data_IF_504263296595
#
_entry.id   IF_504263296595
#
_cell.length_a   1.000
_cell.length_b   1.000
_cell.length_c   1.000
_cell.angle_alpha   90.00
_cell.angle_beta   90.00
_cell.angle_gamma   90.00
#
_symmetry.space_group_name_H-M   'P 1'
#
loop_
_entity.id
_entity.type
_entity.pdbx_description
1 polymer ?
#
# COMPACT_ATOMS: atom_id res chain seq x y z
N UNK A 1 32.32 13.79 2.68
CA UNK A 1 31.08 12.58 2.10
C UNK A 1 30.56 12.24 3.32
N UNK A 2 29.40 12.52 3.98
CA UNK A 2 28.58 12.11 4.79
C UNK A 2 27.60 10.59 4.10
N UNK A 3 28.59 9.42 4.72
CA UNK A 3 28.05 8.18 4.61
C UNK A 3 26.75 8.47 4.98
N UNK A 4 25.90 8.00 4.54
CA UNK A 4 24.11 7.67 4.95
C UNK A 4 24.14 6.61 5.99
N UNK A 5 23.32 6.78 7.83
CA UNK A 5 23.33 5.65 8.22
C UNK A 5 21.78 5.14 8.05
N UNK A 6 22.22 3.72 8.17
CA UNK A 6 21.07 2.72 7.72
C UNK A 6 20.27 2.48 9.06
N UNK A 7 18.58 2.89 8.96
CA UNK A 7 17.47 2.87 9.36
C UNK A 7 17.01 1.17 9.40
N UNK A 8 16.85 0.99 10.74
CA UNK A 8 16.05 -0.30 11.20
C UNK A 8 15.26 0.14 11.38
N UNK A 9 14.59 0.53 12.58
CA UNK A 9 13.83 0.99 13.19
C UNK A 9 13.23 2.04 12.74
N UNK A 10 11.13 1.88 12.61
CA UNK A 10 10.51 2.97 12.08
C UNK A 10 9.33 2.31 13.20
N UNK A 11 8.55 4.09 13.28
CA UNK A 11 7.60 4.05 13.77
C UNK A 11 6.16 4.09 12.41
N UNK A 12 5.31 3.72 12.46
CA UNK A 12 4.36 4.03 11.17
C UNK A 12 3.51 5.32 11.17
N UNK A 13 3.75 6.26 12.01
CA UNK A 13 3.44 7.47 12.42
C UNK A 13 3.98 8.51 12.26
N UNK A 14 5.46 7.80 11.80
CA UNK A 14 6.82 8.81 11.62
C UNK A 14 7.49 8.88 10.54
N UNK A 15 6.38 7.76 9.83
CA UNK A 15 6.35 7.09 7.98
C UNK A 15 6.13 8.14 7.55
N UNK A 16 6.61 8.74 6.15
CA UNK A 16 6.40 9.53 4.84
C UNK A 16 5.27 9.02 4.16
N UNK A 17 4.11 10.21 3.94
CA UNK A 17 2.66 9.99 4.02
C UNK A 17 2.31 10.12 2.51
N UNK A 18 2.25 9.48 1.75
CA UNK A 18 1.54 9.17 0.49
C UNK A 18 0.46 9.18 0.14
N UNK A 19 0.11 9.73 -0.59
CA UNK A 19 -1.53 10.22 -1.29
C UNK A 19 -1.52 8.94 -2.26
N UNK A 20 -2.16 7.80 -2.04
CA UNK A 20 -2.28 7.04 -3.44
C UNK A 20 -3.40 6.67 -4.43
N UNK A 21 -4.52 7.85 -4.26
CA UNK A 21 -5.36 8.39 -4.72
C UNK A 21 -5.93 9.65 -3.87
N UNK A 22 -6.99 10.81 -4.55
CA UNK A 22 -7.49 11.49 -3.47
C UNK A 22 -7.77 11.68 -2.55
N UNK A 23 -8.31 9.92 -2.11
CA UNK A 23 -8.94 9.65 -1.32
C UNK A 23 -8.01 8.76 -0.08
N UNK A 24 -6.95 8.07 -0.45
CA UNK A 24 -6.51 6.80 -0.24
C UNK A 24 -4.90 7.76 0.50
N UNK A 25 -4.96 7.26 1.58
CA UNK A 25 -3.37 7.93 2.36
C UNK A 25 -2.54 6.66 2.50
N UNK A 26 -1.03 6.58 2.62
CA UNK A 26 -0.35 5.33 2.77
C UNK A 26 0.71 6.20 3.52
N UNK A 27 0.54 5.88 5.10
CA UNK A 27 1.93 5.55 5.61
C UNK A 27 3.09 4.77 4.79
N UNK A 28 4.27 5.41 4.15
CA UNK A 28 4.97 4.04 3.29
C UNK A 28 6.50 3.89 3.61
N UNK A 29 6.87 2.82 3.36
CA UNK A 29 8.48 2.30 4.09
C UNK A 29 8.73 1.44 3.14
N UNK A 30 10.35 1.43 2.49
CA UNK A 30 10.61 0.16 1.51
C UNK A 30 11.51 -0.13 2.02
N UNK A 31 12.01 -1.79 2.02
CA UNK A 31 13.20 -2.57 2.20
C UNK A 31 13.98 -2.49 1.14
N UNK A 32 14.86 -3.76 0.95
CA UNK A 32 15.97 -3.96 -0.12
C UNK A 32 14.60 -4.53 -1.09
N UNK A 33 13.58 -5.49 -0.41
CA UNK A 33 13.26 -6.43 -1.54
C UNK A 33 11.40 -6.20 -1.62
N UNK A 34 11.08 -5.73 -0.54
CA UNK A 34 9.45 -4.91 -0.31
C UNK A 34 9.03 -3.99 0.13
N UNK A 35 8.83 -3.32 -0.72
CA UNK A 35 7.27 -2.19 0.16
C UNK A 35 6.19 -2.22 0.77
N UNK A 36 6.32 -1.45 2.05
CA UNK A 36 4.88 -1.73 2.66
C UNK A 36 4.02 -0.61 2.88
N UNK A 37 2.86 -0.62 2.49
CA UNK A 37 1.96 0.64 2.71
C UNK A 37 0.94 0.25 3.51
N UNK A 38 0.98 1.44 5.10
CA UNK A 38 -0.19 1.23 5.56
C UNK A 38 -0.92 2.32 5.35
N UNK A 39 -2.29 1.74 4.97
CA UNK A 39 -3.38 2.85 4.17
C UNK A 39 -4.41 2.35 4.64
N UNK A 40 -4.73 4.52 4.93
CA UNK A 40 -6.61 4.41 5.50
C UNK A 40 -6.94 4.93 4.25
N UNK A 41 -8.39 3.88 3.83
CA UNK A 41 -9.21 4.21 3.20
C UNK A 41 -10.06 4.81 3.46
N UNK A 42 -10.89 5.98 3.38
CA UNK A 42 -12.06 6.89 3.52
C UNK A 42 -12.87 6.15 3.43
N UNK A 43 -14.56 5.92 3.95
CA UNK A 43 -15.91 5.67 2.68
C UNK A 43 -15.90 6.18 1.37
N UNK A 44 -16.17 5.52 0.15
CA UNK A 44 -16.03 5.81 -0.48
C UNK A 44 -14.76 6.09 -1.73
N UNK A 45 -13.94 5.15 -1.02
CA UNK A 45 -12.51 4.85 -1.80
C UNK A 45 -12.13 4.01 -2.55
N UNK A 46 -12.35 4.04 -4.14
CA UNK A 46 -12.31 3.03 -4.91
C UNK A 46 -10.96 3.15 -5.57
N UNK A 47 -10.69 1.51 -5.57
CA UNK A 47 -9.18 1.54 -6.31
C UNK A 47 -9.97 0.62 -7.88
N UNK A 48 -9.97 1.32 -9.27
CA UNK A 48 -10.13 0.45 -10.25
C UNK A 48 -9.31 -1.05 -10.60
N UNK A 49 -9.55 -1.69 -11.25
CA UNK A 49 -9.02 -2.85 -11.57
C UNK A 49 -7.67 -2.75 -12.17
N UNK A 50 -6.81 -2.73 -12.15
CA UNK A 50 -5.31 -2.56 -12.72
C UNK A 50 -4.70 -4.08 -12.06
N UNK A 51 -3.51 -3.82 -12.71
CA UNK A 51 -2.25 -5.32 -12.65
C UNK A 51 -0.75 -4.33 -12.59
N UNK A 52 -0.09 -4.97 -12.03
CA UNK A 52 0.98 -4.90 -12.03
C UNK A 52 2.24 -6.30 -11.52
N UNK A 53 3.25 -5.80 -11.79
CA UNK A 53 4.37 -6.89 -12.00
C UNK A 53 4.86 -7.47 -10.59
N UNK A 54 4.43 -7.13 -9.63
CA UNK A 54 5.15 -7.01 -8.13
C UNK A 54 3.62 -7.99 -7.28
N UNK A 55 3.99 -9.01 -6.62
CA UNK A 55 2.95 -9.78 -5.87
C UNK A 55 2.64 -9.06 -4.77
N UNK A 56 1.21 -8.61 -4.82
CA UNK A 56 0.52 -7.98 -3.39
C UNK A 56 0.14 -8.24 -2.55
N UNK A 57 0.24 -8.28 -1.25
CA UNK A 57 -0.81 -8.95 -0.33
C UNK A 57 -1.37 -7.57 0.65
N UNK A 58 -2.55 -8.41 0.58
CA UNK A 58 -3.22 -7.02 1.72
C UNK A 58 -3.84 -8.06 2.53
N UNK A 59 -3.63 -7.09 3.75
CA UNK A 59 -4.24 -7.39 5.28
C UNK A 59 -5.29 -6.57 5.40
N UNK A 60 -6.63 -6.58 5.94
CA UNK A 60 -7.53 -5.99 6.17
C UNK A 60 -7.40 -5.88 7.96
N UNK A 61 -7.07 -4.96 8.32
CA UNK A 61 -6.94 -4.82 10.18
C UNK A 61 -8.24 -3.86 10.70
N UNK A 62 -8.54 -2.83 10.00
CA UNK A 62 -10.00 -2.48 10.26
C UNK A 62 -10.90 -1.89 9.40
N UNK A 63 -12.50 -2.11 9.33
CA UNK A 63 -13.30 -1.92 8.11
C UNK A 63 -13.56 -2.60 7.03
N UNK A 64 -14.07 -2.93 6.33
CA UNK A 64 -13.99 -3.75 5.00
C UNK A 64 -13.81 -3.12 3.77
N UNK A 65 -13.41 -3.83 2.34
CA UNK A 65 -13.31 -4.09 1.79
C UNK A 65 -14.24 -4.98 0.12
N UNK A 66 -15.00 -4.59 -0.69
CA UNK A 66 -15.74 -5.44 -1.40
C UNK A 66 -14.52 -5.29 -2.48
N UNK A 67 -13.91 -6.57 -2.84
CA UNK A 67 -12.33 -6.74 -3.55
C UNK A 67 -12.73 -8.01 -4.46
N UNK A 68 -11.80 -7.88 -5.62
CA UNK A 68 -12.07 -8.48 -6.85
C UNK A 68 -10.64 -8.78 -6.82
N UNK A 69 -10.03 -10.19 -7.21
CA UNK A 69 -8.88 -10.57 -7.80
C UNK A 69 -9.16 -11.80 -8.65
N UNK A 70 -8.53 -11.37 -9.92
CA UNK A 70 -8.42 -12.31 -10.74
C UNK A 70 -10.11 -12.28 -11.58
N UNK A 71 -10.89 -13.81 -11.08
CA UNK A 71 -12.41 -13.73 -11.40
C UNK A 71 -12.93 -14.03 -10.57
N UNK A 72 -12.05 -13.35 -8.86
CA UNK A 72 -12.87 -13.78 -7.77
C UNK A 72 -13.21 -12.39 -7.57
N UNK A 73 -14.81 -12.53 -6.89
CA UNK A 73 -15.33 -11.27 -6.07
C UNK A 73 -15.53 -11.74 -4.68
N UNK A 74 -14.74 -10.64 -3.50
CA UNK A 74 -15.11 -10.97 -1.91
C UNK A 74 -15.06 -10.03 -1.01
N UNK A 75 -16.08 -9.94 -0.14
CA UNK A 75 -15.90 -8.70 0.73
C UNK A 75 -14.72 -9.63 2.02
N UNK A 76 -14.09 -8.32 1.84
CA UNK A 76 -12.70 -8.58 2.98
C UNK A 76 -13.39 -7.68 4.00
N UNK A 77 -12.91 -8.42 5.23
CA UNK A 77 -13.04 -7.61 6.50
C UNK A 77 -11.93 -8.22 7.64
N UNK A 78 -11.61 -7.42 8.19
CA UNK A 78 -10.69 -7.16 9.36
C UNK A 78 -10.23 -8.53 9.88
N UNK A 79 -8.96 -9.32 9.83
CA UNK A 79 -8.43 -10.40 9.78
C UNK A 79 -8.45 -10.91 8.72
N UNK A 80 -8.53 -10.52 7.11
CA UNK A 80 -8.67 -11.14 6.30
C UNK A 80 -7.55 -11.10 5.58
N UNK A 81 -7.49 -11.50 4.54
CA UNK A 81 -5.79 -11.25 3.48
C UNK A 81 -5.95 -11.95 1.93
N UNK A 82 -5.87 -11.28 1.32
CA UNK A 82 -5.97 -11.08 -0.13
C UNK A 82 -4.20 -11.49 -0.80
N UNK A 83 -3.59 -12.31 -1.54
CA UNK A 83 -2.69 -12.55 -1.51
C UNK A 83 -3.20 -12.57 -3.90
N UNK A 84 -2.39 -11.01 -4.02
CA UNK A 84 -2.52 -10.69 -5.16
C UNK A 84 -1.23 -11.86 -5.61
N UNK A 85 -1.63 -12.33 -7.33
CA UNK A 85 0.17 -12.99 -7.73
C UNK A 85 0.17 -11.77 -8.98
N UNK A 86 1.88 -11.87 -9.46
CA UNK A 86 1.79 -11.13 -10.21
C UNK A 86 1.04 -10.60 -11.38
N UNK A 87 0.95 -9.73 -11.96
CA UNK A 87 0.14 -8.81 -13.11
C UNK A 87 -1.55 -9.32 -12.85
N UNK A 88 -1.98 -10.29 -11.72
CA UNK A 88 -3.32 -10.41 -11.81
C UNK A 88 -4.08 -9.10 -11.54
N UNK A 89 -5.48 -9.06 -12.48
CA UNK A 89 -5.99 -8.10 -12.20
C UNK A 89 -7.04 -8.04 -10.79
N UNK A 90 -6.84 -6.68 -10.53
CA UNK A 90 -7.60 -6.76 -9.03
C UNK A 90 -8.17 -5.09 -8.76
N UNK A 91 -8.67 -4.89 -7.73
CA UNK A 91 -8.99 -3.69 -7.22
C UNK A 91 -10.17 -3.80 -6.03
N UNK A 92 -10.96 -2.55 -5.75
CA UNK A 92 -11.23 -2.45 -4.64
C UNK A 92 -12.10 -1.22 -4.18
N UNK A 93 -13.55 -1.39 -3.75
CA UNK A 93 -14.22 -0.41 -3.35
C UNK A 93 -14.64 -0.45 -1.97
N UNK A 94 -14.52 0.75 -0.75
CA UNK A 94 -15.03 0.55 0.21
C UNK A 94 -15.75 1.01 0.46
N UNK A 95 -17.34 1.02 0.99
CA UNK A 95 -18.14 1.90 1.30
C UNK A 95 -18.25 2.61 2.99
N UNK A 96 -17.91 2.43 3.57
CA UNK A 96 -17.23 2.32 4.85
C UNK A 96 -16.12 2.84 5.66
N UNK A 97 -14.79 2.44 4.59
CA UNK A 97 -13.80 3.12 4.57
C UNK A 97 -13.32 1.19 5.33
N UNK A 98 -12.01 2.00 5.43
CA UNK A 98 -10.93 0.89 5.97
C UNK A 98 -9.33 0.96 6.00
N UNK A 99 -9.07 0.39 7.13
CA UNK A 99 -7.27 0.49 7.28
C UNK A 99 -6.78 -0.55 6.83
N UNK A 100 -5.29 -1.19 6.81
CA UNK A 100 -4.82 -2.22 6.46
C UNK A 100 -3.58 -1.82 5.58
N UNK A 101 -2.78 -3.14 5.29
CA UNK A 101 -1.41 -3.23 4.83
C UNK A 101 -1.66 -3.78 3.33
N UNK A 102 -0.90 -3.34 2.55
CA UNK A 102 -0.43 -3.45 1.30
C UNK A 102 1.22 -3.62 1.66
N UNK A 103 1.40 -4.93 1.32
CA UNK A 103 2.83 -5.51 1.08
C UNK A 103 3.17 -5.97 -0.23
N UNK A 104 4.04 -5.09 -1.11
CA UNK A 104 4.61 -5.29 -2.58
C UNK A 104 6.07 -5.64 -2.92
N UNK A 105 5.77 -7.04 -3.31
CA UNK A 105 7.44 -7.94 -3.69
C UNK A 105 7.41 -7.96 -5.20
N UNK A 106 8.66 -7.38 -5.51
CA UNK A 106 9.38 -6.34 -5.36
C UNK A 106 8.69 -5.26 -5.23
N UNK A 107 8.95 -4.01 -4.49
CA UNK A 107 8.60 -2.64 -4.36
C UNK A 107 7.84 -2.79 -5.95
N UNK A 108 6.61 -1.77 -5.94
CA UNK A 108 5.62 -1.37 -6.89
C UNK A 108 6.59 -0.21 -7.65
N UNK A 109 6.79 -0.29 -8.11
CA UNK A 109 7.97 1.25 -9.23
C UNK A 109 7.44 2.37 -8.80
N UNK A 110 6.12 2.28 -9.34
CA UNK A 110 5.14 3.78 -9.07
C UNK A 110 4.90 4.03 -7.78
N UNK A 111 5.16 3.55 -7.07
CA UNK A 111 4.47 3.75 -5.65
C UNK A 111 5.67 3.89 -4.82
N UNK A 112 7.19 3.61 -5.04
CA UNK A 112 8.30 3.32 -4.82
C UNK A 112 8.77 4.98 -5.24
N UNK A 113 8.52 5.45 -6.16
CA UNK A 113 9.16 6.78 -6.68
C UNK A 113 8.40 7.88 -5.80
N UNK A 114 6.94 7.34 -5.91
CA UNK A 114 6.12 8.54 -4.88
C UNK A 114 6.81 8.71 -3.34
N UNK A 115 7.13 7.32 -2.84
CA UNK A 115 8.33 7.22 -1.84
C UNK A 115 9.22 8.37 -1.64
N UNK A 116 10.34 8.16 -2.42
CA UNK A 116 11.17 8.65 -3.05
C UNK A 116 11.51 10.29 -2.85
N UNK A 117 10.16 10.88 -3.48
CA UNK A 117 9.67 11.71 -3.74
C UNK A 117 9.55 12.52 -2.48
N UNK A 118 8.80 12.13 -1.37
CA UNK A 118 8.31 11.80 -0.26
C UNK A 118 9.34 12.09 0.96
N UNK A 119 10.31 11.59 0.54
CA UNK A 119 11.28 11.43 1.56
C UNK A 119 12.69 12.56 0.90
N UNK A 120 12.61 12.88 0.11
CA UNK A 120 13.64 13.65 -0.21
C UNK A 120 12.84 15.67 0.17
N UNK A 121 11.47 15.52 -0.09
CA UNK A 121 10.84 16.56 0.05
C UNK A 121 10.85 16.68 1.91
N UNK A 122 10.69 15.96 2.57
CA UNK A 122 11.41 15.75 4.14
C UNK A 122 12.82 15.98 4.17
N UNK A 123 13.60 16.24 3.47
CA UNK A 123 15.05 15.88 3.51
C UNK A 123 15.74 15.19 3.70
N UNK A 124 14.99 13.61 3.44
CA UNK A 124 16.14 12.35 3.32
C UNK A 124 15.87 11.58 2.16
N UNK A 125 16.65 10.52 2.30
CA UNK A 125 16.92 9.95 0.77
C UNK A 125 16.88 8.81 1.03
#
# INVERSE_FOLDING_TARGET
MVKKKKKYFHRIEDLPVVMLTEKSKSHMVAGQNALLSFIENPPGCVFPLHSHPSEQILIILEGEEDHTCGEEKFLMKAGDICIHPPNAMHGGETKTGFKGIDIFVPPREDWLEKLKKALKERGEE
#
